data_IF_219956924168
#
_entry.id   IF_219956924168
#
_cell.length_a   1.000
_cell.length_b   1.000
_cell.length_c   1.000
_cell.angle_alpha   90.00
_cell.angle_beta   90.00
_cell.angle_gamma   90.00
#
_symmetry.space_group_name_H-M   'P 1'
#
loop_
_entity.id
_entity.type
_entity.pdbx_description
1 polymer ?
#
# COMPACT_ATOMS: atom_id res chain seq x y z
N UNK A 1 -1.83 -13.90 3.14
CA UNK A 1 -2.17 -14.41 1.67
C UNK A 1 -0.39 -14.92 1.52
N UNK A 2 0.60 -13.27 1.75
CA UNK A 2 1.94 -13.09 1.63
C UNK A 2 2.35 -14.48 2.53
N UNK A 3 2.24 -14.87 3.53
CA UNK A 3 2.61 -16.05 3.93
C UNK A 3 3.21 -17.15 3.39
N UNK A 4 2.10 -17.68 2.57
CA UNK A 4 1.60 -18.36 1.64
C UNK A 4 2.80 -18.56 0.20
N UNK A 5 2.94 -17.16 -0.21
CA UNK A 5 3.69 -16.53 -1.31
C UNK A 5 4.97 -16.77 -0.81
N UNK A 6 5.41 -16.03 0.34
CA UNK A 6 6.91 -16.27 1.16
C UNK A 6 7.50 -17.76 1.21
N UNK A 7 6.94 -18.71 1.68
CA UNK A 7 6.60 -19.88 2.03
C UNK A 7 7.48 -20.72 0.49
N UNK A 8 6.51 -20.57 -0.30
CA UNK A 8 6.60 -20.92 -1.66
C UNK A 8 8.07 -20.24 -2.81
N UNK A 9 7.72 -19.22 -2.43
CA UNK A 9 9.02 -18.35 -2.94
C UNK A 9 10.53 -19.28 -2.51
N UNK A 10 10.67 -19.51 -0.80
CA UNK A 10 11.71 -19.74 -0.29
C UNK A 10 11.91 -21.07 -0.60
N UNK A 11 10.78 -22.13 -0.75
CA UNK A 11 10.94 -23.80 -1.01
C UNK A 11 11.48 -23.52 -3.06
N UNK A 12 10.80 -22.39 -4.03
CA UNK A 12 10.98 -22.51 -5.02
C UNK A 12 12.74 -22.48 -4.97
N UNK A 13 13.11 -21.02 -4.36
CA UNK A 13 14.64 -20.60 -4.67
C UNK A 13 15.76 -21.16 -3.90
N UNK A 14 14.83 -22.26 -2.92
CA UNK A 14 15.99 -23.22 -2.50
C UNK A 14 16.43 -24.77 -3.07
N UNK A 15 15.00 -25.04 -3.95
CA UNK A 15 14.97 -26.05 -4.69
C UNK A 15 15.35 -25.85 -6.55
N UNK A 16 15.61 -24.79 -6.46
CA UNK A 16 15.89 -24.12 -7.84
C UNK A 16 17.70 -24.23 -7.92
N UNK A 17 17.64 -23.93 -6.77
CA UNK A 17 19.77 -24.00 -7.39
C UNK A 17 20.07 -25.28 -6.77
N UNK A 18 18.99 -26.74 -6.13
CA UNK A 18 20.03 -27.83 -5.85
C UNK A 18 19.22 -28.44 -6.53
N UNK A 19 18.66 -28.96 -7.63
CA UNK A 19 17.74 -29.88 -8.52
C UNK A 19 18.08 -29.84 -9.87
N UNK A 20 18.60 -31.48 -10.37
CA UNK A 20 18.26 -31.70 -12.17
C UNK A 20 17.05 -31.57 -12.39
N UNK A 21 16.04 -31.36 -11.74
CA UNK A 21 14.37 -31.58 -11.82
C UNK A 21 13.67 -30.35 -11.62
N UNK A 22 13.74 -29.12 -12.38
CA UNK A 22 13.49 -28.11 -11.97
C UNK A 22 12.27 -28.05 -13.48
N UNK A 23 11.52 -28.72 -13.99
CA UNK A 23 10.20 -28.95 -14.22
C UNK A 23 9.49 -29.47 -13.04
N UNK A 24 9.38 -30.37 -12.85
CA UNK A 24 9.07 -31.07 -11.47
C UNK A 24 8.58 -30.01 -9.89
N UNK A 25 9.64 -29.21 -10.07
CA UNK A 25 9.43 -27.90 -9.09
C UNK A 25 8.07 -27.11 -10.21
N UNK A 26 8.71 -26.64 -11.33
CA UNK A 26 7.56 -25.81 -11.51
C UNK A 26 6.74 -26.14 -11.73
N UNK A 27 5.97 -27.77 -11.96
CA UNK A 27 4.69 -28.27 -11.92
C UNK A 27 4.06 -28.51 -10.69
N UNK A 28 4.85 -27.96 -9.68
CA UNK A 28 4.22 -28.16 -8.30
C UNK A 28 3.95 -26.41 -7.98
N UNK A 29 5.02 -25.68 -7.91
CA UNK A 29 4.50 -24.55 -7.18
C UNK A 29 3.57 -23.22 -7.94
N UNK A 30 3.67 -23.82 -9.47
CA UNK A 30 3.04 -23.02 -10.06
C UNK A 30 1.91 -22.54 -10.36
N UNK A 31 0.96 -23.26 -9.89
CA UNK A 31 -0.68 -23.58 -9.74
C UNK A 31 -0.82 -22.45 -8.16
N UNK A 32 0.21 -22.56 -7.36
CA UNK A 32 0.08 -22.07 -6.58
C UNK A 32 0.62 -20.76 -6.30
N UNK A 33 1.33 -20.28 -7.12
CA UNK A 33 1.70 -18.78 -7.63
C UNK A 33 0.69 -18.18 -8.36
N UNK A 34 0.08 -18.74 -9.28
CA UNK A 34 -1.17 -17.93 -9.45
C UNK A 34 -2.51 -18.12 -9.11
N UNK A 35 -3.13 -19.19 -8.27
CA UNK A 35 -3.89 -18.60 -7.44
C UNK A 35 -3.95 -17.36 -6.32
N UNK A 36 -1.90 -17.78 -5.84
CA UNK A 36 -2.12 -16.26 -5.53
C UNK A 36 -2.13 -14.87 -5.59
N UNK A 37 -2.08 -14.71 -6.87
CA UNK A 37 -2.01 -13.92 -8.30
C UNK A 37 -3.98 -13.84 -8.26
N UNK A 38 -4.57 -14.89 -8.37
CA UNK A 38 -6.00 -14.90 -8.90
C UNK A 38 -6.66 -13.92 -7.50
N UNK A 39 -5.95 -14.18 -6.15
CA UNK A 39 -6.47 -13.77 -4.94
C UNK A 39 -6.57 -12.66 -4.60
N UNK A 40 -5.23 -11.85 -5.50
CA UNK A 40 -5.24 -10.15 -5.10
C UNK A 40 -6.04 -9.65 -5.66
N UNK A 41 -6.86 -9.68 -6.92
CA UNK A 41 -7.63 -9.35 -7.65
C UNK A 41 -8.86 -8.98 -6.51
N UNK A 42 -9.02 -9.77 -5.26
CA UNK A 42 -9.61 -9.23 -4.34
C UNK A 42 -9.65 -8.15 -3.61
N UNK A 43 -7.88 -7.74 -3.54
CA UNK A 43 -7.34 -6.97 -2.43
C UNK A 43 -8.13 -5.33 -2.90
N UNK A 44 -8.05 -5.58 -4.20
CA UNK A 44 -8.93 -4.18 -5.18
C UNK A 44 -10.25 -3.48 -5.35
N UNK A 45 -10.87 -3.09 -4.75
CA UNK A 45 -11.76 -2.50 -5.27
C UNK A 45 -11.86 -1.79 -6.06
N UNK A 46 -12.25 -1.68 -7.56
CA UNK A 46 -12.61 -0.32 -8.39
C UNK A 46 -13.12 0.84 -8.44
N UNK A 47 -14.26 0.01 -7.72
CA UNK A 47 -16.09 1.11 -7.38
C UNK A 47 -15.59 1.95 -5.62
N UNK A 48 -14.36 1.64 -5.20
CA UNK A 48 -13.91 2.24 -3.96
C UNK A 48 -14.10 3.61 -4.21
N UNK A 49 -15.07 4.74 -3.37
CA UNK A 49 -15.01 6.35 -3.15
C UNK A 49 -13.72 6.76 -2.88
N UNK A 50 -13.02 7.70 -3.89
CA UNK A 50 -12.14 8.60 -3.69
C UNK A 50 -12.03 9.14 -2.23
N UNK A 51 -10.68 8.62 -1.63
CA UNK A 51 -11.01 9.91 -0.05
C UNK A 51 -10.82 11.10 -0.72
N UNK A 52 -11.61 11.54 -0.08
CA UNK A 52 -11.85 13.46 -0.23
C UNK A 52 -11.52 14.29 1.53
N UNK A 53 -11.14 14.99 1.90
CA UNK A 53 -11.52 15.61 2.94
C UNK A 53 -12.62 16.75 3.13
N UNK A 54 -13.94 16.19 3.98
CA UNK A 54 -15.04 16.66 3.57
C UNK A 54 -15.22 18.50 4.30
N UNK A 55 -14.19 18.72 6.11
CA UNK A 55 -14.38 19.41 6.68
C UNK A 55 -14.53 21.19 5.96
N UNK A 56 -15.28 21.89 5.95
CA UNK A 56 -14.96 23.90 5.79
C UNK A 56 -13.31 23.62 6.30
N UNK A 57 -12.64 23.65 5.41
CA UNK A 57 -11.50 23.99 5.68
C UNK A 57 -11.51 25.58 6.32
N UNK A 58 -11.39 26.18 5.51
CA UNK A 58 -11.53 27.71 5.45
C UNK A 58 -12.38 28.30 6.73
N UNK A 59 -13.68 28.14 6.66
CA UNK A 59 -14.54 28.09 7.90
C UNK A 59 -13.87 27.84 9.26
N UNK A 60 -13.09 26.57 9.44
CA UNK A 60 -12.31 25.73 10.34
C UNK A 60 -11.13 26.97 10.85
N UNK A 61 -10.05 27.11 10.07
CA UNK A 61 -9.17 27.94 10.15
C UNK A 61 -9.28 29.86 10.27
N UNK A 62 -10.54 30.20 9.85
CA UNK A 62 -11.00 31.53 10.54
C UNK A 62 -11.60 31.38 12.02
N UNK A 63 -12.42 30.07 12.27
CA UNK A 63 -12.85 30.22 13.87
C UNK A 63 -11.31 30.08 14.37
N UNK A 64 -10.10 29.19 14.01
CA UNK A 64 -8.96 29.17 14.78
C UNK A 64 -8.60 30.39 15.11
N UNK A 65 -8.35 31.48 14.32
CA UNK A 65 -7.76 32.31 14.74
C UNK A 65 -8.44 33.24 15.52
N UNK A 66 -9.90 33.40 16.08
CA UNK A 66 -9.83 33.93 16.59
C UNK A 66 -10.06 33.63 18.23
N UNK A 67 -9.53 32.37 18.65
CA UNK A 67 -9.55 31.19 19.66
C UNK A 67 -8.32 30.99 19.93
N UNK A 68 -7.95 31.13 21.29
CA UNK A 68 -6.91 30.61 22.19
C UNK A 68 -6.90 28.77 22.15
N UNK A 69 -5.76 28.47 21.82
CA UNK A 69 -5.00 27.03 21.45
C UNK A 69 -5.48 26.75 22.95
N UNK A 70 -5.71 27.06 24.14
CA UNK A 70 -5.95 26.44 25.67
C UNK A 70 -7.39 26.29 25.69
N UNK A 71 -8.44 26.91 25.01
CA UNK A 71 -9.57 26.86 24.91
C UNK A 71 -9.96 25.46 24.13
N UNK A 72 -9.08 25.52 23.35
CA UNK A 72 -9.37 24.39 22.26
C UNK A 72 -8.51 23.11 22.88
N UNK A 73 -7.74 22.92 23.43
CA UNK A 73 -6.76 21.96 23.64
C UNK A 73 -7.46 20.77 24.65
N UNK A 74 -8.77 20.80 25.31
CA UNK A 74 -9.10 19.63 26.07
C UNK A 74 -10.54 18.80 25.10
N UNK A 75 -10.62 19.46 23.71
CA UNK A 75 -11.33 19.32 23.01
C UNK A 75 -10.80 17.96 22.28
N UNK A 76 -11.97 17.04 22.19
CA UNK A 76 -12.10 15.01 21.90
C UNK A 76 -11.79 15.59 20.32
N UNK A 77 -10.19 15.13 19.66
CA UNK A 77 -10.14 14.79 18.54
C UNK A 77 -10.12 13.18 18.33
N UNK A 78 -10.01 12.94 16.98
CA UNK A 78 -10.00 11.33 16.94
C UNK A 78 -8.23 11.02 15.88
N UNK A 79 -8.32 10.15 16.50
CA UNK A 79 -7.26 9.63 15.75
C UNK A 79 -6.93 8.18 15.06
N UNK A 80 -6.02 7.57 13.85
CA UNK A 80 -6.33 6.43 13.83
C UNK A 80 -5.86 5.41 14.97
N UNK A 81 -6.75 4.05 14.93
CA UNK A 81 -6.36 3.26 15.95
C UNK A 81 -5.40 3.18 16.70
N UNK A 82 -4.81 3.46 17.87
CA UNK A 82 -3.33 3.11 18.64
C UNK A 82 -2.36 4.36 18.19
N UNK A 83 -2.42 5.21 17.39
CA UNK A 83 -1.92 6.35 16.99
C UNK A 83 -1.23 7.16 18.13
N UNK A 84 -0.30 6.90 18.50
CA UNK A 84 -0.03 7.79 19.76
C UNK A 84 1.06 9.33 19.83
N UNK A 85 1.20 9.68 17.55
CA UNK A 85 2.75 10.72 17.84
C UNK A 85 0.84 11.71 17.19
N UNK A 86 1.61 13.21 17.00
CA UNK A 86 0.74 14.59 16.67
C UNK A 86 0.38 14.07 14.89
N UNK A 87 -0.30 14.83 14.51
CA UNK A 87 -1.01 14.31 13.09
C UNK A 87 0.22 14.60 12.35
N UNK A 88 0.87 15.83 12.43
CA UNK A 88 2.39 16.00 11.29
C UNK A 88 3.07 15.25 10.92
N UNK A 89 3.75 14.62 12.26
CA UNK A 89 4.55 13.17 12.67
C UNK A 89 4.10 12.26 12.14
N UNK A 90 2.50 11.94 11.89
CA UNK A 90 1.75 10.58 11.46
C UNK A 90 2.00 11.00 9.93
N UNK A 91 1.82 11.92 9.34
CA UNK A 91 1.51 12.46 8.05
C UNK A 91 2.78 12.49 7.29
N UNK A 92 3.75 13.05 8.18
CA UNK A 92 4.96 12.97 7.26
C UNK A 92 5.49 11.13 7.09
N UNK A 93 5.70 9.99 8.50
CA UNK A 93 5.53 8.95 7.67
C UNK A 93 4.53 8.45 6.80
N UNK A 94 3.51 9.01 6.32
CA UNK A 94 2.55 8.45 5.90
C UNK A 94 2.97 8.91 4.31
N UNK A 95 3.64 9.73 4.15
CA UNK A 95 4.02 10.64 2.57
C UNK A 95 5.18 10.02 1.90
N UNK A 96 5.68 9.54 2.67
CA UNK A 96 7.08 8.24 2.40
C UNK A 96 6.14 7.20 1.51
N UNK A 97 5.64 6.04 2.57
CA UNK A 97 5.00 5.14 2.21
C UNK A 97 3.92 5.61 0.73
N UNK A 98 3.08 6.37 0.81
CA UNK A 98 2.18 7.07 -0.35
C UNK A 98 2.78 7.09 -1.61
N UNK A 99 4.40 7.70 -1.61
CA UNK A 99 4.78 8.09 -2.92
C UNK A 99 5.27 6.30 -3.23
N UNK A 100 6.09 5.44 -2.82
CA UNK A 100 6.14 4.20 -2.97
C UNK A 100 5.18 3.31 -3.43
N UNK A 101 3.96 3.40 -2.38
CA UNK A 101 2.55 2.44 -3.26
C UNK A 101 2.13 2.78 -4.19
N UNK A 102 2.62 4.55 -4.59
CA UNK A 102 1.67 5.29 -5.67
C UNK A 102 2.61 4.22 -7.22
N UNK A 103 3.71 3.57 -6.89
CA UNK A 103 4.57 2.85 -8.21
C UNK A 103 4.16 2.04 -8.34
N UNK A 104 2.86 1.24 -7.44
CA UNK A 104 2.82 -0.18 -7.88
C UNK A 104 2.05 -0.29 -9.69
N UNK A 105 1.91 0.57 -10.18
CA UNK A 105 1.28 0.32 -11.80
C UNK A 105 2.49 -0.01 -12.28
N UNK A 106 3.44 1.30 -12.16
CA UNK A 106 4.73 0.63 -13.12
C UNK A 106 5.86 -0.77 -12.40
N UNK A 107 5.49 -1.19 -11.52
CA UNK A 107 5.84 -2.33 -10.72
C UNK A 107 5.19 -3.48 -11.19
N UNK A 108 4.21 -3.69 -11.93
CA UNK A 108 3.24 -4.92 -12.28
C UNK A 108 3.15 -4.82 -13.64
N UNK A 109 3.50 -3.53 -14.27
CA UNK A 109 4.23 -3.20 -15.29
C UNK A 109 5.04 -3.96 -15.81
N UNK A 110 6.38 -3.88 -14.99
CA UNK A 110 7.58 -4.61 -15.46
C UNK A 110 7.58 -5.92 -14.76
N UNK A 111 6.63 -6.83 -14.23
CA UNK A 111 6.52 -7.81 -14.08
C UNK A 111 5.46 -8.46 -15.13
N UNK A 112 4.52 -7.99 -15.50
CA UNK A 112 3.79 -8.38 -16.65
C UNK A 112 4.67 -8.44 -17.63
N UNK A 113 5.41 -7.29 -18.22
CA UNK A 113 6.40 -7.14 -19.31
C UNK A 113 7.44 -8.47 -19.38
N UNK A 114 7.79 -9.32 -18.19
CA UNK A 114 8.67 -9.87 -18.12
C UNK A 114 7.96 -11.41 -18.00
N UNK A 115 6.58 -11.40 -17.70
CA UNK A 115 5.94 -12.55 -18.30
C UNK A 115 5.73 -12.60 -19.59
N UNK A 116 5.26 -11.47 -19.87
CA UNK A 116 5.11 -11.20 -21.76
C UNK A 116 6.02 -11.84 -22.11
N UNK A 117 7.42 -11.99 -22.05
CA UNK A 117 8.87 -12.08 -22.47
C UNK A 117 8.75 -13.44 -22.58
N UNK A 118 9.00 -14.02 -21.25
CA UNK A 118 8.78 -15.07 -21.36
C UNK A 118 7.35 -16.27 -22.15
N UNK A 119 6.66 -15.79 -22.16
CA UNK A 119 5.53 -16.08 -23.13
C UNK A 119 6.03 -16.12 -24.22
N UNK A 120 6.80 -15.22 -25.17
CA UNK A 120 6.95 -14.82 -26.84
C UNK A 120 7.98 -15.29 -27.01
N UNK A 121 9.60 -15.11 -26.10
CA UNK A 121 10.51 -15.43 -25.95
C UNK A 121 11.30 -16.72 -25.65
N UNK A 122 11.57 -17.92 -26.88
CA UNK A 122 12.02 -19.36 -26.99
C UNK A 122 13.71 -19.13 -25.92
N UNK A 123 13.95 -18.00 -26.72
CA UNK A 123 15.59 -17.66 -26.12
C UNK A 123 15.59 -17.01 -24.85
N UNK A 124 14.50 -16.21 -24.44
CA UNK A 124 14.59 -15.60 -22.76
C UNK A 124 14.44 -16.75 -21.59
N UNK A 125 14.05 -17.71 -21.87
CA UNK A 125 13.98 -18.68 -21.00
C UNK A 125 15.26 -18.63 -20.35
N UNK A 126 16.28 -18.75 -21.02
CA UNK A 126 17.68 -19.33 -21.26
C UNK A 126 18.43 -18.37 -20.66
N UNK A 127 17.85 -17.10 -20.14
CA UNK A 127 18.24 -15.95 -19.76
C UNK A 127 19.12 -16.01 -18.85
N UNK A 128 20.40 -15.75 -18.32
CA UNK A 128 20.51 -15.39 -16.90
C UNK A 128 20.59 -13.97 -16.22
N UNK A 129 19.75 -13.47 -17.26
CA UNK A 129 19.11 -12.13 -16.55
C UNK A 129 18.47 -12.37 -15.54
N UNK A 130 19.04 -12.07 -14.11
CA UNK A 130 17.84 -11.77 -12.93
C UNK A 130 18.42 -10.41 -11.97
N UNK A 131 17.40 -9.69 -12.06
CA UNK A 131 17.76 -8.62 -11.05
C UNK A 131 17.17 -8.30 -9.44
N UNK A 132 18.29 -9.37 -8.96
CA UNK A 132 18.01 -9.06 -7.36
C UNK A 132 18.20 -7.89 -6.74
N UNK A 133 18.64 -7.11 -6.99
CA UNK A 133 19.35 -5.58 -6.28
C UNK A 133 17.89 -5.35 -5.95
N UNK A 134 16.79 -5.11 -7.61
CA UNK A 134 15.38 -4.80 -7.50
C UNK A 134 14.33 -5.12 -6.61
N UNK A 135 13.96 -6.32 -6.38
CA UNK A 135 13.19 -6.77 -5.58
C UNK A 135 13.85 -6.55 -3.74
N UNK A 136 15.09 -6.64 -3.93
CA UNK A 136 15.60 -6.54 -2.75
C UNK A 136 15.72 -4.80 -2.22
N UNK A 137 15.61 -4.00 -2.89
CA UNK A 137 14.87 -2.70 -2.78
C UNK A 137 13.32 -2.70 -2.63
N UNK A 138 12.62 -2.71 -3.41
CA UNK A 138 11.39 -3.24 -2.93
C UNK A 138 10.65 -3.72 -1.91
N UNK A 139 11.97 -4.36 -1.51
CA UNK A 139 11.36 -4.97 0.33
C UNK A 139 11.99 -4.42 0.82
N UNK A 140 13.08 -3.86 0.76
CA UNK A 140 13.99 -2.67 1.99
C UNK A 140 12.75 -1.75 2.22
N UNK A 141 12.44 -1.42 1.02
CA UNK A 141 11.25 -0.12 0.95
C UNK A 141 10.07 0.19 2.16
N UNK A 142 9.52 -1.37 1.82
CA UNK A 142 8.41 -2.01 2.36
C UNK A 142 8.83 -1.80 3.65
N UNK A 143 9.99 -1.97 3.95
CA UNK A 143 10.29 -2.97 5.31
C UNK A 143 10.48 -1.43 6.58
N UNK A 144 10.99 -0.37 5.66
CA UNK A 144 11.42 0.73 6.15
C UNK A 144 10.07 1.53 6.51
N UNK A 145 9.18 1.88 5.64
CA UNK A 145 7.99 2.19 5.72
C UNK A 145 7.04 0.98 6.56
N UNK A 146 7.17 0.25 6.61
CA UNK A 146 6.42 -0.23 7.74
C UNK A 146 7.03 0.26 9.54
N UNK A 147 8.16 0.19 9.41
CA UNK A 147 8.76 0.62 10.25
C UNK A 147 8.63 2.27 10.66
N UNK A 148 9.00 3.17 9.86
CA UNK A 148 8.43 4.39 10.20
C UNK A 148 7.29 4.45 10.92
N UNK A 149 5.94 4.14 9.78
CA UNK A 149 4.92 3.65 9.76
C UNK A 149 4.58 3.16 11.65
N UNK A 150 4.88 2.18 12.01
CA UNK A 150 4.65 1.34 13.48
C UNK A 150 5.22 2.20 14.48
N UNK A 151 6.58 2.91 14.22
CA UNK A 151 7.08 3.91 15.30
C UNK A 151 5.59 4.76 15.57
N UNK A 152 4.99 5.02 14.78
CA UNK A 152 3.71 5.80 14.95
C UNK A 152 2.59 5.26 16.29
N UNK A 153 2.50 4.09 16.00
CA UNK A 153 1.45 3.60 16.91
C UNK A 153 2.08 3.01 18.28
N UNK A 154 0.95 2.76 19.11
CA UNK A 154 1.15 2.24 20.68
C UNK A 154 0.53 0.79 20.19
N UNK A 155 1.75 -0.14 20.31
CA UNK A 155 1.53 -1.75 20.68
C UNK A 155 0.28 -2.21 21.47
N UNK A 156 -0.44 -2.90 21.19
CA UNK A 156 -1.88 -3.32 21.81
C UNK A 156 -2.79 -1.93 22.15
N UNK A 157 -2.63 -0.37 21.85
CA UNK A 157 -3.62 0.24 22.12
C UNK A 157 -4.45 -0.09 20.84
N UNK A 158 -5.75 0.00 21.52
CA UNK A 158 -7.55 0.45 20.78
C UNK A 158 -7.96 1.78 20.61
N UNK A 159 -7.09 2.61 21.19
CA UNK A 159 -7.54 4.08 21.57
C UNK A 159 -7.92 4.66 19.99
N UNK A 160 -8.94 4.97 19.55
CA UNK A 160 -9.46 6.29 18.50
C UNK A 160 -9.54 7.78 18.69
N UNK A 161 -9.51 7.78 20.04
CA UNK A 161 -9.72 8.68 21.13
C UNK A 161 -8.51 9.50 21.86
N UNK A 162 -8.14 10.85 21.47
CA UNK A 162 -7.37 11.69 22.36
C UNK A 162 -8.03 13.45 22.22
N UNK A 163 -7.08 14.14 23.08
CA UNK A 163 -7.22 15.50 23.26
C UNK A 163 -6.80 16.23 22.12
N UNK A 164 -7.38 17.45 21.83
CA UNK A 164 -7.08 18.82 20.44
C UNK A 164 -5.86 18.85 20.79
N UNK A 165 -4.86 18.90 22.21
CA UNK A 165 -3.32 19.10 22.18
C UNK A 165 -2.72 17.80 21.98
N UNK A 166 -2.94 16.73 22.14
CA UNK A 166 -2.83 15.46 21.93
C UNK A 166 -2.02 15.65 20.33
N UNK A 167 -3.37 15.97 19.13
CA UNK A 167 -2.82 15.83 17.66
C UNK A 167 -2.06 17.14 17.11
N UNK A 168 -2.13 18.07 17.73
CA UNK A 168 -1.29 19.68 17.25
C UNK A 168 -0.75 20.14 18.09
N UNK A 169 0.28 20.53 17.85
CA UNK A 169 1.00 21.37 18.98
C UNK A 169 0.33 22.48 18.92
N UNK A 170 -0.06 23.73 18.22
CA UNK A 170 -0.34 25.13 18.28
C UNK A 170 -1.60 25.03 17.02
N UNK A 171 -2.74 26.02 17.06
CA UNK A 171 -3.69 26.18 15.80
C UNK A 171 -3.42 26.44 14.52
N UNK A 172 -1.63 27.18 14.61
CA UNK A 172 -1.41 27.52 13.29
C UNK A 172 -0.26 26.09 12.45
N UNK A 173 -0.33 24.85 13.11
CA UNK A 173 -0.82 23.49 12.42
C UNK A 173 -1.62 23.19 12.11
N UNK A 174 -2.98 23.54 11.63
CA UNK A 174 -3.48 22.92 11.22
C UNK A 174 -3.79 23.13 9.91
N UNK A 175 -3.14 24.27 9.34
CA UNK A 175 -3.21 24.83 7.69
C UNK A 175 -2.55 23.45 6.92
N UNK A 176 -1.33 23.25 8.13
CA UNK A 176 -0.07 22.35 7.25
C UNK A 176 -0.62 20.99 7.48
N UNK A 177 -1.54 20.46 7.94
CA UNK A 177 -1.91 19.07 8.70
C UNK A 177 -3.33 19.19 7.34
N UNK A 178 -4.07 20.05 6.59
CA UNK A 178 -4.85 20.10 6.17
C UNK A 178 -4.33 19.81 4.74
N UNK A 179 -3.43 20.94 3.99
CA UNK A 179 -2.46 20.87 2.83
C UNK A 179 -1.69 19.55 2.88
N UNK A 180 -1.12 18.69 3.66
CA UNK A 180 -0.77 17.16 3.95
C UNK A 180 -1.39 16.47 3.58
N UNK A 181 -2.58 16.22 4.20
CA UNK A 181 -3.81 15.35 3.89
C UNK A 181 -4.63 15.55 2.84
N UNK A 182 -4.75 16.60 1.92
CA UNK A 182 -4.87 17.38 0.88
C UNK A 182 -4.33 16.25 0.22
N UNK A 183 -2.77 16.52 0.17
CA UNK A 183 -1.58 15.98 -0.75
C UNK A 183 -1.22 14.48 -0.65
N UNK A 184 -2.20 14.19 0.31
CA UNK A 184 -2.05 12.86 0.69
C UNK A 184 -3.10 11.59 -0.31
N UNK A 185 -4.00 12.27 0.01
CA UNK A 185 -5.63 12.12 -0.75
C UNK A 185 -5.37 12.28 -2.38
N UNK A 186 -4.76 13.18 -2.96
CA UNK A 186 -4.30 13.58 -4.06
C UNK A 186 -3.50 12.28 -4.72
N UNK A 187 -2.38 11.84 -3.78
CA UNK A 187 -1.33 11.04 -4.31
C UNK A 187 -2.05 10.06 -4.74
N UNK A 188 -2.71 9.29 -3.28
CA UNK A 188 -3.24 8.00 -3.37
C UNK A 188 -4.20 7.78 -4.56
N UNK A 189 -5.14 9.16 -5.00
CA UNK A 189 -6.60 8.79 -5.98
C UNK A 189 -5.56 8.59 -7.03
N UNK A 190 -4.67 9.43 -7.33
CA UNK A 190 -4.19 9.83 -8.69
C UNK A 190 -3.71 8.12 -9.46
N UNK A 191 -3.66 6.93 -8.19
CA UNK A 191 -3.16 5.78 -8.39
C UNK A 191 -4.68 5.22 -9.23
N UNK A 192 -4.89 4.80 -10.58
CA UNK A 192 -5.93 4.01 -11.47
C UNK A 192 -5.67 3.10 -10.81
N UNK A 193 -6.74 2.05 -9.83
CA UNK A 193 -7.15 1.01 -9.81
C UNK A 193 -7.72 0.23 -10.85
N UNK A 194 -8.29 0.96 -11.63
CA UNK A 194 -8.87 0.13 -12.68
C UNK A 194 -7.50 -0.51 -13.83
N UNK A 195 -6.48 0.10 -14.03
CA UNK A 195 -4.86 -0.27 -14.32
C UNK A 195 -4.56 -1.06 -13.60
N UNK A 196 -4.66 -0.98 -12.29
CA UNK A 196 -3.99 -2.46 -11.73
C UNK A 196 -4.80 -3.94 -11.50
N UNK A 197 -6.38 -3.63 -11.89
CA UNK A 197 -7.10 -4.75 -12.07
C UNK A 197 -6.71 -5.33 -13.20
N UNK A 198 -6.82 -4.29 -14.34
CA UNK A 198 -6.17 -5.16 -15.67
C UNK A 198 -5.31 -5.33 -15.77
N UNK A 199 -3.70 -5.16 -15.01
CA UNK A 199 -2.45 -5.65 -15.15
C UNK A 199 -2.35 -6.57 -14.06
N UNK A 200 -3.79 -7.63 -13.02
CA UNK A 200 -3.14 -8.23 -12.46
C UNK A 200 -4.36 -9.59 -13.11
N UNK A 201 -5.00 -8.77 -13.88
CA UNK A 201 -5.74 -9.71 -14.93
C UNK A 201 -5.22 -10.18 -16.31
N UNK A 202 -4.19 -9.06 -16.69
CA UNK A 202 -3.29 -9.63 -17.72
C UNK A 202 -2.40 -10.89 -17.02
N UNK A 203 -1.57 -9.91 -15.99
CA UNK A 203 -0.59 -11.40 -15.13
C UNK A 203 -1.32 -12.20 -15.37
N UNK A 204 -2.89 -12.82 -14.61
CA UNK A 204 -3.16 -13.84 -14.54
C UNK A 204 -3.03 -14.78 -15.80
N UNK A 205 -3.45 -14.06 -16.85
CA UNK A 205 -3.37 -15.28 -18.23
C UNK A 205 -2.02 -15.09 -18.53
N UNK A 206 -1.07 -14.10 -18.55
CA UNK A 206 0.45 -15.16 -18.59
C UNK A 206 0.82 -15.90 -18.08
N UNK A 207 0.48 -15.91 -16.76
CA UNK A 207 0.82 -17.38 -15.84
C UNK A 207 -0.01 -18.48 -16.27
N UNK A 208 -1.13 -18.39 -16.63
CA UNK A 208 -2.64 -19.35 -17.06
C UNK A 208 -1.46 -19.92 -18.45
N UNK A 209 -0.94 -19.37 -19.54
CA UNK A 209 -0.08 -19.52 -20.64
C UNK A 209 1.61 -20.36 -20.16
N UNK A 210 1.75 -19.39 -19.45
CA UNK A 210 3.62 -20.51 -18.58
C UNK A 210 2.98 -22.04 -17.77
N UNK A 211 2.00 -21.85 -17.30
CA UNK A 211 1.79 -23.18 -16.43
C UNK A 211 1.10 -24.25 -17.83
N UNK A 212 0.00 -23.80 -18.87
CA UNK A 212 -0.31 -24.64 -20.34
C UNK A 212 1.72 -25.09 -20.68
N UNK A 213 2.32 -24.32 -20.87
CA UNK A 213 3.92 -24.04 -21.42
C UNK A 213 4.55 -25.42 -20.50
N UNK A 214 4.73 -25.33 -19.22
CA UNK A 214 5.13 -25.92 -18.30
C UNK A 214 4.55 -27.31 -18.21
N UNK A 215 2.82 -27.46 -18.32
CA UNK A 215 2.80 -29.34 -19.03
C UNK A 215 3.00 -29.65 -19.68
N UNK A 216 3.05 -29.08 -20.93
CA UNK A 216 3.23 -29.39 -22.57
C UNK A 216 5.24 -29.55 -22.73
N UNK A 217 5.66 -29.33 -21.03
CA UNK A 217 7.23 -29.71 -21.80
C UNK A 217 7.68 -28.82 -22.33
N UNK A 218 7.03 -27.22 -22.97
CA UNK A 218 8.03 -26.33 -23.74
C UNK A 218 8.81 -25.43 -23.21
N UNK A 219 8.79 -25.48 -21.56
CA UNK A 219 9.97 -24.83 -20.88
C UNK A 219 10.70 -26.13 -20.11
N UNK A 220 11.41 -26.99 -21.04
CA UNK A 220 12.53 -27.36 -20.58
C UNK A 220 13.51 -26.84 -20.98
N UNK A 221 14.80 -27.05 -19.45
CA UNK A 221 15.93 -25.97 -19.76
C UNK A 221 15.76 -24.87 -19.38
N UNK A 222 14.71 -24.52 -18.81
CA UNK A 222 14.50 -23.16 -18.19
C UNK A 222 15.87 -22.78 -17.41
N UNK A 223 16.07 -21.86 -17.14
CA UNK A 223 17.64 -21.18 -16.73
C UNK A 223 17.22 -20.98 -14.84
N UNK A 224 17.91 -21.63 -13.81
CA UNK A 224 17.43 -21.44 -12.57
C UNK A 224 16.77 -20.00 -12.07
N UNK A 225 18.09 -19.15 -12.71
CA UNK A 225 17.70 -17.38 -12.38
C UNK A 225 15.94 -17.01 -12.95
N UNK A 226 15.40 -17.42 -14.02
CA UNK A 226 14.75 -17.43 -14.64
C UNK A 226 12.99 -17.68 -13.49
N UNK A 227 13.46 -19.01 -13.07
CA UNK A 227 12.35 -19.55 -12.61
C UNK A 227 12.31 -18.48 -10.70
N UNK A 228 13.70 -18.27 -10.44
CA UNK A 228 13.87 -17.46 -8.99
C UNK A 228 13.03 -15.99 -9.41
N UNK A 229 13.44 -15.48 -10.45
CA UNK A 229 12.80 -14.29 -11.03
C UNK A 229 11.59 -14.32 -10.99
N UNK A 230 10.76 -15.08 -11.62
CA UNK A 230 9.15 -15.64 -11.65
C UNK A 230 8.48 -15.69 -10.62
N UNK A 231 9.27 -16.29 -9.56
CA UNK A 231 8.60 -16.65 -7.68
C UNK A 231 8.94 -15.83 -7.36
N UNK A 232 10.05 -14.62 -7.22
CA UNK A 232 10.32 -13.66 -6.23
C UNK A 232 9.71 -12.39 -7.17
N UNK A 233 9.38 -12.27 -8.41
CA UNK A 233 8.65 -11.28 -8.98
C UNK A 233 7.47 -11.45 -8.42
N UNK A 234 6.62 -12.89 -8.38
CA UNK A 234 5.29 -12.77 -8.18
C UNK A 234 4.83 -12.32 -6.46
N UNK A 235 5.82 -13.22 -5.84
CA UNK A 235 5.88 -12.68 -4.20
C UNK A 235 5.82 -10.88 -4.03
N UNK A 236 6.59 -10.42 -4.56
CA UNK A 236 7.32 -9.58 -4.57
C UNK A 236 5.92 -8.22 -5.15
N UNK A 237 5.23 -8.05 -6.38
CA UNK A 237 3.87 -7.89 -6.21
C UNK A 237 2.90 -7.68 -5.44
N UNK A 238 2.92 -9.31 -5.28
CA UNK A 238 1.68 -9.19 -4.10
C UNK A 238 1.71 -8.71 -3.08
N UNK A 239 3.11 -8.64 -2.88
CA UNK A 239 3.41 -7.73 -1.42
C UNK A 239 3.28 -6.59 -1.37
N UNK A 240 3.90 -5.78 -2.62
CA UNK A 240 3.62 -4.35 -2.88
C UNK A 240 2.11 -3.99 -3.27
N UNK A 241 0.96 -4.88 -3.37
CA UNK A 241 -0.82 -4.64 -3.70
C UNK A 241 -0.93 -4.56 -2.06
N UNK A 242 -0.50 -5.51 -1.59
CA UNK A 242 -0.56 -5.51 0.15
C UNK A 242 -0.62 -4.10 0.98
N UNK A 243 0.89 -3.57 0.29
CA UNK A 243 0.94 -2.77 1.10
C UNK A 243 0.55 -1.23 0.38
N UNK A 244 0.01 -1.65 -0.71
CA UNK A 244 -0.81 -0.13 -1.34
C UNK A 244 -2.23 -0.35 -0.65
N UNK A 245 -3.08 -1.35 -0.97
CA UNK A 245 -4.19 -1.45 -0.24
C UNK A 245 -4.31 -1.26 1.26
N UNK A 246 -3.01 -1.48 2.02
CA UNK A 246 -3.11 -0.99 3.53
C UNK A 246 -2.54 0.77 3.72
N UNK A 247 -1.70 0.81 2.71
CA UNK A 247 -1.17 2.56 2.41
C UNK A 247 -2.80 3.74 2.13
N UNK A 248 -3.33 2.73 1.25
CA UNK A 248 -4.45 3.53 1.15
C UNK A 248 -5.62 3.36 2.27
N UNK A 249 -6.02 2.25 2.84
CA UNK A 249 -6.89 2.08 4.45
C UNK A 249 -6.23 3.36 5.64
N UNK A 250 -5.13 3.67 5.55
CA UNK A 250 -4.37 4.76 6.77
C UNK A 250 -4.55 5.60 6.07
N UNK A 251 -4.45 6.38 4.61
CA UNK A 251 -4.64 7.64 4.12
C UNK A 251 -6.24 7.81 4.51
N UNK A 252 -7.09 7.06 4.47
CA UNK A 252 -8.66 7.03 4.30
C UNK A 252 -9.14 7.62 5.73
N UNK A 253 -8.17 6.82 7.07
CA UNK A 253 -8.21 6.70 8.11
C UNK A 253 -8.04 7.95 8.66
N UNK A 254 -6.74 8.71 7.91
CA UNK A 254 -6.09 9.60 8.48
C UNK A 254 -7.13 11.01 7.98
N UNK A 255 -7.59 10.91 7.06
CA UNK A 255 -8.55 12.02 6.58
C UNK A 255 -9.86 12.54 7.31
N UNK A 256 -10.28 11.06 7.62
CA UNK A 256 -11.43 10.63 8.32
C UNK A 256 -11.23 11.57 10.13
N UNK A 257 -10.31 10.83 10.28
CA UNK A 257 -9.79 11.60 11.52
C UNK A 257 -9.37 13.01 11.81
N UNK A 258 -8.89 13.87 10.75
CA UNK A 258 -8.47 15.00 10.38
C UNK A 258 -9.61 15.68 10.06
N UNK A 259 -10.58 15.40 9.67
CA UNK A 259 -12.13 15.42 9.02
C UNK A 259 -12.87 16.26 10.61
N UNK A 260 -13.30 14.82 11.21
CA UNK A 260 -13.96 14.36 12.35
C UNK A 260 -13.20 15.84 13.54
N UNK A 261 -12.21 15.17 13.23
CA UNK A 261 -11.59 16.78 14.28
C UNK A 261 -11.92 18.16 14.25
N UNK A 262 -11.89 18.63 13.11
CA UNK A 262 -12.52 19.31 12.35
C UNK A 262 -13.51 20.18 12.81
N UNK A 263 -14.21 18.90 12.31
CA UNK A 263 -16.09 19.06 12.72
C UNK A 263 -16.62 19.58 14.36
N UNK A 264 -15.76 19.00 15.11
CA UNK A 264 -15.62 18.43 16.64
C UNK A 264 -15.62 20.36 16.98
N UNK A 265 -14.70 20.96 16.65
CA UNK A 265 -14.19 22.20 17.01
C UNK A 265 -15.49 23.04 16.34
N UNK A 266 -15.53 22.83 14.99
CA UNK A 266 -16.37 23.98 14.34
C UNK A 266 -17.85 23.89 15.18
N UNK A 267 -18.20 22.41 15.71
CA UNK A 267 -19.87 22.39 16.45
C UNK A 267 -19.43 23.38 17.45
N UNK A 268 -18.59 22.88 18.22
CA UNK A 268 -18.26 23.69 19.54
C UNK A 268 -18.55 24.83 19.41
N UNK A 269 -18.31 25.56 18.70
CA UNK A 269 -18.63 27.27 18.72
C UNK A 269 -19.25 27.72 17.76
N UNK A 270 -19.30 27.06 16.93
CA UNK A 270 -20.88 28.11 15.91
C UNK A 270 -22.18 27.14 16.64
N UNK A 271 -22.17 26.48 17.13
CA UNK A 271 -23.43 26.54 18.00
C UNK A 271 -23.87 27.32 19.31
N UNK A 272 -22.49 27.47 19.69
CA UNK A 272 -22.62 28.46 20.52
C UNK A 272 -23.36 29.91 20.38
N UNK A 273 -22.47 30.55 19.07
CA UNK A 273 -23.42 32.02 18.36
C UNK A 273 -24.78 31.76 18.32
N UNK A 274 -24.95 30.87 17.83
CA UNK A 274 -26.53 30.76 17.28
C UNK A 274 -27.48 30.73 18.63
N UNK A 275 -26.98 30.15 19.77
CA UNK A 275 -27.98 30.31 21.62
C UNK A 275 -27.55 31.72 21.85
N UNK A 276 -26.66 32.67 21.75
CA UNK A 276 -26.56 33.87 22.42
C UNK A 276 -26.80 34.92 21.41
N UNK A 277 -27.92 34.64 20.05
CA UNK A 277 -28.52 35.53 19.69
C UNK A 277 -30.40 35.22 20.02
#
# INVERSE_FOLDING_TARGET
MTTLLKNQRKVVALEAFALQDIAGLLRRAFPAIRKGFEDLAGLISPDDRPVVLSADQKTFLGLLAGHNYVTLSPLPARVPQGLKVPYLVYAEALSDAVSHAAQINEELSRYTLFLGRLVTSHEFQYSAEYDPAYYRELQRQREDDNQKLGQCYQTGSTRTERTYADVVSRNADWKTVFEVANRLTADINRVDRSIITKKIAESVHLLDVIEKKIVREELEGVSPGIVTELSEGAFQMASQLEMYSAVWYKVQTFVTAVDFSAEVVLRAFVGKEQASR
#
